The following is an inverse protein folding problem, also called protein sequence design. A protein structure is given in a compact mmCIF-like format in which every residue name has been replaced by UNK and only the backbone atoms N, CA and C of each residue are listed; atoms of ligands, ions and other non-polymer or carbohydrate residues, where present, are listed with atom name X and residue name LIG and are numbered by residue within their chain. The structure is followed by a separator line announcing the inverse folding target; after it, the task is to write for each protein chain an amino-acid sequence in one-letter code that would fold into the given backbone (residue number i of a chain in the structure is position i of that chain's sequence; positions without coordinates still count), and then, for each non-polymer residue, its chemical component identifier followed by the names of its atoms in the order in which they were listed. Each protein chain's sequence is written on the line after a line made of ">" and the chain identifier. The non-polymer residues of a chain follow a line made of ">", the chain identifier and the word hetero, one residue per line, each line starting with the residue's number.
data_IF_298311394843
#
_entry.id   IF_298311394843
#
_cell.length_a   1.000
_cell.length_b   1.000
_cell.length_c   1.000
_cell.angle_alpha   90.00
_cell.angle_beta   90.00
_cell.angle_gamma   90.00
#
_symmetry.space_group_name_H-M   'P 1'
#
loop_
_entity.id
_entity.type
_entity.pdbx_description
1 polymer ?
#
# COMPACT_ATOMS: atom_id res chain seq x y z
N UNK A 1 13.68 16.13 -3.30
CA UNK A 1 13.37 14.98 -2.30
C UNK A 1 12.98 15.55 -1.01
N UNK A 2 12.09 14.88 -0.98
CA UNK A 2 11.24 14.85 0.42
C UNK A 2 11.46 14.35 1.05
N UNK A 3 10.86 14.22 2.86
CA UNK A 3 10.75 13.08 4.09
C UNK A 3 9.35 12.88 4.36
N UNK A 4 9.15 12.27 5.08
CA UNK A 4 8.18 11.50 6.32
C UNK A 4 8.17 12.97 7.55
N UNK A 5 9.62 12.78 7.88
CA UNK A 5 10.11 13.59 8.48
C UNK A 5 9.77 15.25 8.61
N UNK A 6 10.52 15.86 7.20
CA UNK A 6 10.24 17.15 7.02
C UNK A 6 9.01 17.46 7.32
N UNK A 7 7.75 16.75 6.52
CA UNK A 7 6.76 16.66 6.16
C UNK A 7 5.77 16.97 7.79
N UNK A 8 6.34 16.67 8.49
CA UNK A 8 5.79 16.33 9.92
C UNK A 8 5.90 17.29 10.36
N UNK A 9 7.01 17.46 10.69
CA UNK A 9 7.88 19.10 11.04
C UNK A 9 6.90 20.28 10.66
N UNK A 10 5.94 20.39 8.87
CA UNK A 10 5.78 21.46 8.10
C UNK A 10 4.44 21.44 8.48
N UNK A 11 3.53 20.33 8.50
CA UNK A 11 2.35 20.15 8.51
C UNK A 11 2.10 19.77 9.19
N UNK A 12 2.42 19.88 10.78
CA UNK A 12 2.06 19.07 12.32
C UNK A 12 0.89 18.76 12.63
N UNK A 13 -0.48 19.23 12.02
CA UNK A 13 -1.80 19.71 12.33
C UNK A 13 -2.83 18.73 11.51
N UNK A 14 -1.99 18.57 10.27
CA UNK A 14 -2.57 18.07 8.92
C UNK A 14 -2.47 17.01 8.51
N UNK A 15 -1.60 16.15 9.18
CA UNK A 15 -1.01 14.87 8.91
C UNK A 15 -1.66 13.91 9.85
N UNK A 16 -2.11 12.55 9.24
CA UNK A 16 -2.51 11.40 10.06
C UNK A 16 -1.23 10.40 9.85
N UNK A 17 -0.66 10.38 11.19
CA UNK A 17 0.92 8.87 11.44
C UNK A 17 0.21 7.95 11.42
N UNK A 18 0.86 6.93 10.80
CA UNK A 18 0.30 5.77 10.46
C UNK A 18 1.46 4.73 11.60
N UNK A 19 0.51 4.53 12.60
CA UNK A 19 1.17 4.41 14.06
C UNK A 19 1.51 2.20 13.29
N UNK A 20 1.80 1.54 12.25
CA UNK A 20 1.74 0.37 11.65
C UNK A 20 3.39 0.48 11.37
N UNK A 21 4.02 -0.44 11.97
CA UNK A 21 5.71 -1.11 11.52
C UNK A 21 5.04 -1.91 10.39
N UNK A 22 5.68 -1.41 9.51
CA UNK A 22 5.91 -2.09 7.70
C UNK A 22 7.36 -2.29 7.77
N UNK A 23 7.88 -3.70 6.82
CA UNK A 23 8.84 -3.57 5.72
C UNK A 23 8.66 -3.81 4.52
N UNK A 24 9.91 -2.63 3.91
CA UNK A 24 9.68 -2.71 2.73
C UNK A 24 10.38 -4.31 2.11
N UNK A 25 9.73 -4.21 0.87
CA UNK A 25 9.72 -5.25 -0.22
C UNK A 25 9.89 -5.24 -1.69
N UNK A 26 9.80 -3.37 -1.76
CA UNK A 26 9.46 -3.42 -2.84
C UNK A 26 11.56 -2.80 -3.76
N UNK A 27 11.24 -2.21 -4.73
CA UNK A 27 12.94 -1.73 -5.52
C UNK A 27 12.72 -0.24 -4.75
N UNK A 28 11.81 1.17 -5.02
CA UNK A 28 11.30 2.24 -3.92
C UNK A 28 11.35 2.35 -2.63
N UNK A 29 12.13 2.73 -1.93
CA UNK A 29 12.03 3.12 -0.59
C UNK A 29 11.10 3.73 -0.26
N UNK A 30 11.42 5.30 -0.86
CA UNK A 30 10.47 6.33 -0.99
C UNK A 30 9.39 6.58 -2.27
N UNK A 31 7.95 6.34 -1.89
CA UNK A 31 7.33 6.72 -2.89
C UNK A 31 5.98 7.61 -1.79
N UNK A 32 5.11 8.27 -2.75
CA UNK A 32 3.86 8.81 -2.54
C UNK A 32 2.95 8.54 -3.69
N UNK A 33 1.53 8.95 -2.82
CA UNK A 33 0.36 9.27 -4.83
C UNK A 33 -1.18 9.41 -3.81
N UNK A 34 -1.95 9.13 -4.85
CA UNK A 34 -3.11 9.92 -4.48
C UNK A 34 -3.61 7.89 -3.74
N UNK A 35 -4.53 7.83 -2.93
CA UNK A 35 -4.98 6.72 -2.19
C UNK A 35 -6.18 6.19 -2.96
N UNK A 36 -6.04 4.51 -3.00
CA UNK A 36 -6.79 3.63 -3.59
C UNK A 36 -7.52 2.69 -2.72
N UNK A 37 -8.35 1.86 -2.33
CA UNK A 37 -8.46 1.34 -1.46
C UNK A 37 -8.99 -0.05 -1.72
N UNK A 38 -9.02 -1.52 -0.83
CA UNK A 38 -9.29 -2.89 -1.47
C UNK A 38 -8.99 -3.00 0.21
N UNK A 39 -10.28 -3.82 0.95
CA UNK A 39 -10.45 -4.53 2.15
C UNK A 39 -11.01 -5.67 1.69
N UNK A 40 -10.35 -6.84 2.10
CA UNK A 40 -10.37 -8.51 1.72
C UNK A 40 -10.09 -9.14 2.91
N UNK A 41 -10.64 -10.10 2.94
CA UNK A 41 -10.03 -11.24 3.94
C UNK A 41 -9.64 -12.43 3.02
N UNK A 42 -8.23 -13.32 2.89
CA UNK A 42 -7.76 -14.31 2.79
C UNK A 42 -7.95 -13.99 1.30
N UNK A 43 -7.88 -12.85 0.36
CA UNK A 43 -8.51 -12.95 -1.17
C UNK A 43 -7.71 -11.96 -1.67
N UNK A 44 -7.73 -11.97 -3.09
CA UNK A 44 -6.78 -11.08 -3.46
C UNK A 44 -7.11 -10.68 -4.87
N UNK A 45 -8.46 -11.39 -5.22
CA UNK A 45 -9.29 -10.97 -6.55
C UNK A 45 -9.28 -9.41 -6.80
N UNK A 46 -9.82 -8.60 -6.03
CA UNK A 46 -10.29 -7.23 -5.81
C UNK A 46 -8.78 -6.58 -5.84
N UNK A 47 -8.03 -7.12 -5.14
CA UNK A 47 -6.16 -6.42 -5.43
C UNK A 47 -5.74 -6.43 -6.69
N UNK A 48 -5.79 -7.30 -7.86
CA UNK A 48 -5.65 -7.63 -8.82
C UNK A 48 -6.48 -7.13 -9.81
N UNK A 49 -7.80 -6.69 -9.55
CA UNK A 49 -8.95 -5.46 -10.18
C UNK A 49 -8.31 -4.68 -9.80
N UNK A 50 -8.27 -4.25 -8.87
CA UNK A 50 -7.57 -3.03 -8.28
C UNK A 50 -6.27 -2.46 -9.10
N UNK A 51 -5.11 -2.99 -9.28
CA UNK A 51 -4.03 -3.13 -10.17
C UNK A 51 -4.30 -2.55 -11.37
N UNK A 52 -5.49 -3.59 -11.85
CA UNK A 52 -5.65 -3.51 -13.52
C UNK A 52 -6.16 -1.99 -13.82
N UNK A 53 -6.91 -1.28 -13.12
CA UNK A 53 -7.46 -0.39 -13.25
C UNK A 53 -7.07 1.23 -13.04
N UNK A 54 -6.82 1.19 -11.63
CA UNK A 54 -6.25 2.34 -10.76
C UNK A 54 -5.37 3.42 -11.96
N UNK A 55 -5.33 4.72 -12.09
CA UNK A 55 -4.37 5.97 -12.29
C UNK A 55 -3.02 5.24 -12.22
N UNK A 56 -1.79 5.83 -13.53
CA UNK A 56 -0.63 6.01 -13.09
C UNK A 56 -0.63 7.03 -11.61
N UNK A 57 0.53 6.49 -11.29
CA UNK A 57 0.88 7.08 -9.56
C UNK A 57 -0.07 7.01 -8.59
N UNK A 58 -1.13 6.08 -8.65
CA UNK A 58 -1.40 5.82 -7.18
C UNK A 58 -1.00 4.76 -6.32
N UNK A 59 -1.34 5.17 -5.37
CA UNK A 59 -0.71 4.14 -3.83
C UNK A 59 -2.34 3.27 -3.81
N UNK A 60 -1.88 1.67 -4.17
CA UNK A 60 -2.90 0.88 -3.56
C UNK A 60 -2.69 0.37 -1.70
N UNK A 61 -3.55 0.93 -1.10
CA UNK A 61 -4.33 0.50 0.21
C UNK A 61 -4.68 -0.49 0.37
N UNK A 62 -3.96 -2.26 0.63
CA UNK A 62 -4.92 -3.16 0.68
C UNK A 62 -5.21 -3.76 2.56
N UNK A 63 -6.80 -3.41 3.38
CA UNK A 63 -6.83 -3.74 4.54
C UNK A 63 -7.04 -5.26 4.39
N UNK A 64 -5.82 -6.01 4.32
CA UNK A 64 -6.00 -7.52 4.74
C UNK A 64 -6.59 -8.62 5.66
N UNK A 65 -6.70 -7.08 7.03
CA UNK A 65 -7.42 -7.89 8.60
C UNK A 65 -6.28 -8.19 9.21
N UNK A 66 -4.63 -7.61 8.68
CA UNK A 66 -3.38 -7.92 9.17
C UNK A 66 -3.41 -9.82 9.51
N UNK A 67 -4.26 -10.93 8.62
CA UNK A 67 -4.20 -11.98 8.92
C UNK A 67 -2.71 -12.92 8.32
N UNK A 68 -2.77 -14.02 8.91
CA UNK A 68 -1.46 -14.36 8.64
C UNK A 68 -1.94 -15.69 7.83
N UNK A 69 -2.57 -16.07 7.76
CA UNK A 69 -2.88 -17.40 6.56
C UNK A 69 -2.60 -17.21 5.54
N UNK A 70 -2.45 -15.99 5.01
CA UNK A 70 -2.01 -16.60 3.49
C UNK A 70 -1.40 -14.73 3.14
N UNK A 71 -0.80 -14.65 1.68
CA UNK A 71 -0.10 -13.63 1.23
C UNK A 71 -1.32 -12.99 0.30
N UNK A 72 -1.34 -11.85 0.36
CA UNK A 72 -1.97 -10.79 -0.85
C UNK A 72 -1.47 -10.63 -1.76
N UNK A 73 -0.34 -10.37 -2.22
CA UNK A 73 0.56 -9.39 -3.18
C UNK A 73 1.90 -10.65 -3.18
N UNK A 74 2.11 -11.05 -4.52
CA UNK A 74 3.31 -11.72 -4.87
C UNK A 74 3.93 -10.98 -6.30
N UNK A 75 4.82 -11.94 -6.73
CA UNK A 75 5.45 -10.94 -7.74
C UNK A 75 4.68 -10.75 -9.03
N UNK A 76 3.92 -11.83 -9.50
CA UNK A 76 2.92 -11.98 -10.54
C UNK A 76 2.07 -10.33 -10.51
N UNK A 77 1.60 -9.79 -9.46
CA UNK A 77 0.83 -8.47 -8.96
C UNK A 77 1.45 -7.51 -8.78
N UNK A 78 2.61 -7.71 -8.70
CA UNK A 78 3.70 -6.43 -8.03
C UNK A 78 4.07 -6.12 -9.72
N UNK A 79 4.50 -6.83 -10.60
CA UNK A 79 4.79 -6.83 -11.94
C UNK A 79 3.59 -5.82 -12.98
N UNK A 80 2.07 -6.42 -12.20
CA UNK A 80 0.89 -5.26 -13.02
C UNK A 80 1.19 -4.19 -12.49
N UNK A 81 1.87 -3.99 -11.31
CA UNK A 81 1.82 -2.32 -11.08
C UNK A 81 2.41 -1.67 -11.14
N UNK A 82 3.73 -2.28 -11.15
CA UNK A 82 4.93 -1.64 -12.30
C UNK A 82 4.34 -1.33 -13.84
N UNK A 83 3.70 -2.60 -14.29
CA UNK A 83 3.91 -2.22 -15.69
C UNK A 83 2.66 -1.29 -15.84
N UNK A 84 1.85 -0.88 -14.69
CA UNK A 84 0.99 0.57 -14.69
C UNK A 84 1.27 1.53 -13.88
N UNK A 85 2.57 1.40 -13.53
CA UNK A 85 3.27 2.56 -13.19
C UNK A 85 2.44 3.29 -12.19
N UNK A 86 1.95 2.26 -11.04
CA UNK A 86 1.75 2.70 -9.48
C UNK A 86 2.57 3.04 -9.13
N UNK A 87 2.50 4.05 -7.67
CA UNK A 87 3.31 4.83 -7.23
C UNK A 87 4.19 3.52 -6.38
N UNK A 88 3.28 2.72 -5.42
CA UNK A 88 3.01 1.76 -4.70
C UNK A 88 2.13 0.98 -4.25
N UNK A 89 2.47 -0.30 -2.96
CA UNK A 89 1.23 -0.65 -2.93
C UNK A 89 1.68 -0.65 -1.22
N UNK A 90 0.50 -0.63 0.07
CA UNK A 90 0.79 -0.88 0.99
C UNK A 90 -0.53 -1.70 1.45
N UNK A 91 -0.27 -2.95 2.06
CA UNK A 91 -0.40 -4.28 2.53
C UNK A 91 -0.52 -4.47 3.98
N UNK A 92 -1.72 -4.08 4.90
CA UNK A 92 -1.81 -4.37 6.11
C UNK A 92 -2.31 -6.40 6.20
N UNK A 93 -1.37 -6.31 5.73
CA UNK A 93 -1.68 -7.64 5.47
C UNK A 93 0.10 -8.65 5.04
N UNK A 94 0.10 -9.94 4.37
CA UNK A 94 1.38 -10.21 4.13
C UNK A 94 1.46 -10.59 2.86
N UNK A 95 3.35 -10.40 2.34
CA UNK A 95 3.11 -10.92 1.06
C UNK A 95 4.03 -12.05 0.55
N UNK A 96 4.71 -12.72 -0.84
CA UNK A 96 5.29 -13.17 -0.45
C UNK A 96 6.21 -13.07 -1.97
N UNK A 97 7.17 -14.28 -2.55
CA UNK A 97 7.98 -13.53 -3.57
C UNK A 97 9.01 -12.46 -3.14
N UNK A 98 9.54 -12.62 -1.63
CA UNK A 98 9.95 -11.53 -1.62
C UNK A 98 11.23 -10.91 -2.23
N UNK A 99 11.87 -12.15 -2.71
CA UNK A 99 13.00 -11.82 -3.60
C UNK A 99 12.99 -11.40 -4.41
N UNK A 100 11.97 -11.73 -5.36
CA UNK A 100 11.61 -10.63 -6.88
C UNK A 100 10.84 -9.63 -6.43
N UNK A 101 9.97 -8.95 -5.56
CA UNK A 101 9.23 -7.87 -4.81
C UNK A 101 10.51 -6.74 -4.70
N UNK A 102 11.61 -7.12 -4.66
CA UNK A 102 13.16 -6.45 -4.51
C UNK A 102 13.50 -5.30 -5.63
N UNK A 103 13.03 -6.26 -6.63
CA UNK A 103 13.75 -5.64 -7.99
C UNK A 103 12.39 -4.79 -9.13
N UNK A 104 11.44 -5.25 -8.24
CA UNK A 104 10.05 -4.40 -8.89
C UNK A 104 10.41 -2.80 -8.49
N UNK A 105 10.01 -2.06 -9.52
CA UNK A 105 10.06 -0.47 -9.61
C UNK A 105 9.26 0.35 -9.26
N UNK A 106 8.80 -0.11 -7.63
CA UNK A 106 7.20 0.19 -7.17
C UNK A 106 7.76 0.55 -5.55
N UNK A 107 7.19 1.32 -5.00
CA UNK A 107 7.09 0.87 -3.25
C UNK A 107 6.38 -0.17 -3.03
N UNK A 108 6.86 -1.16 -2.16
CA UNK A 108 6.28 -1.80 -1.21
C UNK A 108 6.03 -1.74 -0.01
N UNK A 109 4.76 -2.08 0.40
CA UNK A 109 5.09 -2.22 2.12
C UNK A 109 4.00 -3.16 2.42
N UNK A 110 4.41 -4.30 3.25
CA UNK A 110 3.78 -4.78 4.11
C UNK A 110 4.12 -5.51 5.37
N UNK A 111 3.33 -6.09 6.35
CA UNK A 111 3.75 -6.42 7.90
C UNK A 111 4.76 -7.71 7.59
N UNK A 112 4.84 -8.51 6.99
CA UNK A 112 5.94 -9.04 6.78
C UNK A 112 5.79 -10.48 5.36
N UNK A 113 6.36 -11.60 5.28
CA UNK A 113 5.94 -12.55 4.70
C UNK A 113 5.28 -13.90 4.59
N UNK A 114 4.17 -14.64 3.66
CA UNK A 114 3.81 -15.68 3.85
C UNK A 114 3.79 -16.78 2.60
N UNK A 115 4.25 -17.58 2.77
CA UNK A 115 4.31 -18.70 1.17
C UNK A 115 2.80 -19.25 0.72
N UNK A 116 2.46 -19.24 2.05
CA UNK A 116 0.19 -19.57 1.36
C UNK A 116 -0.26 -18.44 0.74
N UNK A 117 -0.58 -19.38 -0.69
CA UNK A 117 -0.90 -18.26 -1.69
C UNK A 117 -2.87 -17.99 -0.49
N UNK A 118 -3.60 -16.55 -1.05
CA UNK A 118 -5.21 -16.03 -1.02
C UNK A 118 -5.96 -16.88 -1.72
N UNK A 119 -7.09 -17.22 -1.17
CA UNK A 119 -8.41 -17.79 -2.15
C UNK A 119 -8.29 -16.98 -3.09
N UNK A 120 -9.42 -17.22 -4.04
CA UNK A 120 -9.76 -16.67 -5.43
C UNK A 120 -11.52 -16.18 -5.47
N UNK A 121 -12.20 -16.32 -4.71
CA UNK A 121 -13.39 -16.06 -4.33
C UNK A 121 -14.07 -14.52 -4.88
N UNK A 122 -13.35 -13.91 -4.98
CA UNK A 122 -13.85 -12.22 -5.61
C UNK A 122 -14.57 -11.63 -3.86
N UNK A 123 -14.31 -12.16 -2.93
CA UNK A 123 -14.77 -11.61 -1.76
C UNK A 123 -13.78 -10.29 -1.15
N UNK A 124 -14.85 -9.03 -0.84
CA UNK A 124 -14.08 -8.20 -0.47
C UNK A 124 -14.98 -6.87 -0.49
N UNK A 125 -14.61 -5.29 -0.56
CA UNK A 125 -14.88 -4.23 -0.83
C UNK A 125 -13.71 -3.22 -1.15
N UNK A 126 -14.29 -2.38 -2.71
CA UNK A 126 -13.55 -1.47 -2.80
C UNK A 126 -14.31 0.31 -2.86
N UNK A 127 -12.64 0.77 -2.71
CA UNK A 127 -13.33 2.37 -2.77
C UNK A 127 -13.92 3.04 -1.57
N UNK A 128 -13.21 2.40 -0.01
CA UNK A 128 -14.49 1.90 1.12
C UNK A 128 -13.03 3.19 1.86
N UNK A 129 -13.73 3.58 2.35
CA UNK A 129 -12.79 4.15 3.88
C UNK A 129 -12.13 2.76 4.98
N UNK A 130 -10.88 2.25 5.06
CA UNK A 130 -10.02 1.39 5.61
C UNK A 130 -9.46 2.34 7.51
N UNK A 131 -9.43 1.13 8.16
CA UNK A 131 -9.27 1.55 9.68
C UNK A 131 -8.18 0.79 9.72
N UNK A 132 -7.24 0.89 10.10
CA UNK A 132 -6.00 0.46 10.76
C UNK A 132 -4.31 1.19 10.56
N UNK A 133 -3.83 1.05 11.49
CA UNK A 133 -2.68 1.62 12.33
C UNK A 133 -2.93 3.05 12.81
N UNK A 134 -4.03 3.29 13.69
CA UNK A 134 -4.30 4.59 14.11
C UNK A 134 -4.73 5.59 12.61
N UNK A 135 -5.25 5.45 11.56
CA UNK A 135 -5.35 6.60 11.00
C UNK A 135 -6.71 5.49 9.73
N UNK A 136 -7.67 6.63 9.19
CA UNK A 136 -8.31 6.70 8.54
C UNK A 136 -7.60 6.41 7.20
N UNK A 137 -8.16 5.73 6.21
CA UNK A 137 -7.25 5.05 4.80
C UNK A 137 -8.72 5.88 3.68
N UNK A 138 -8.88 7.26 3.38
CA UNK A 138 -10.09 7.59 2.85
C UNK A 138 -9.35 7.41 0.84
N UNK A 139 -10.24 6.89 0.03
CA UNK A 139 -9.86 7.36 -1.59
C UNK A 139 -9.72 8.97 -1.64
N UNK A 140 -8.73 8.64 -2.46
CA UNK A 140 -8.70 10.12 -2.89
C UNK A 140 -7.48 11.10 -2.04
N UNK A 141 -7.61 10.84 -0.92
CA UNK A 141 -6.36 11.65 -0.14
C UNK A 141 -5.27 11.06 -0.54
N UNK A 142 -4.06 11.39 0.08
CA UNK A 142 -2.59 11.44 -0.23
C UNK A 142 -1.77 10.47 0.71
N UNK A 143 -1.03 9.44 0.28
CA UNK A 143 -0.04 8.84 1.44
C UNK A 143 1.41 9.06 0.97
N UNK A 144 2.03 9.54 1.93
CA UNK A 144 3.84 9.67 1.70
C UNK A 144 4.23 8.20 2.46
N UNK A 145 4.95 7.64 2.05
CA UNK A 145 6.15 6.68 2.61
C UNK A 145 7.42 6.61 2.06
N UNK A 146 8.42 6.71 3.54
CA UNK A 146 10.15 6.66 3.39
C UNK A 146 10.20 5.51 4.20
N UNK A 147 11.84 5.61 4.65
CA UNK A 147 11.95 4.30 5.69
C UNK A 147 11.54 4.88 6.84
N UNK A 148 11.17 6.22 7.39
CA UNK A 148 11.05 6.52 8.91
C UNK A 148 9.43 6.47 9.12
N UNK A 149 8.55 5.94 8.20
CA UNK A 149 7.16 6.05 8.14
C UNK A 149 6.14 6.11 7.10
N UNK A 150 5.42 6.60 7.43
CA UNK A 150 3.65 6.28 6.34
C UNK A 150 3.57 7.32 7.20
N UNK A 151 2.82 8.38 6.44
CA UNK A 151 1.50 9.49 6.66
C UNK A 151 0.62 9.70 6.05
N UNK A 152 -0.59 10.09 6.06
CA UNK A 152 -1.66 10.46 5.32
C UNK A 152 -1.85 12.04 5.58
N UNK A 153 -2.16 12.64 4.46
CA UNK A 153 -2.69 14.26 3.92
C UNK A 153 -4.13 14.25 3.24
N UNK A 154 -4.97 15.30 3.46
CA UNK A 154 -6.34 15.55 2.94
C UNK A 154 -5.75 15.24 1.28
N UNK A 155 -4.85 16.48 1.03
CA UNK A 155 -4.14 17.25 -0.39
C UNK A 155 -2.77 17.01 -0.36
N UNK A 156 -2.62 16.88 -1.68
CA UNK A 156 -0.97 16.97 -2.28
C UNK A 156 -0.29 18.02 -1.46
N UNK A 157 0.60 17.27 -1.26
CA UNK A 157 1.72 18.15 -0.19
C UNK A 157 2.97 18.33 -1.17
N UNK A 158 3.34 17.46 -2.55
CA UNK A 158 4.41 17.70 -3.62
C UNK A 158 3.25 18.36 -4.62
N UNK A 159 4.06 19.62 -5.03
CA UNK A 159 4.02 20.35 -6.35
C UNK A 159 4.90 19.86 -7.22
#
# INVERSE_FOLDING_TARGET
>A
MWKTTDLCDEFEKELQICRKSFRSFGKKEQFYGKIATVKVKDDNVLVKEGLQRLPEGTVLVVDGGASTNCALLGDNLAAIAEERKLAGIIVNGYVRDSSELKNIDIGILALGTMPNRSVKEGKGERDISLQFGQVEWKPNEYVYADEDGVIISEKSLHR
#
